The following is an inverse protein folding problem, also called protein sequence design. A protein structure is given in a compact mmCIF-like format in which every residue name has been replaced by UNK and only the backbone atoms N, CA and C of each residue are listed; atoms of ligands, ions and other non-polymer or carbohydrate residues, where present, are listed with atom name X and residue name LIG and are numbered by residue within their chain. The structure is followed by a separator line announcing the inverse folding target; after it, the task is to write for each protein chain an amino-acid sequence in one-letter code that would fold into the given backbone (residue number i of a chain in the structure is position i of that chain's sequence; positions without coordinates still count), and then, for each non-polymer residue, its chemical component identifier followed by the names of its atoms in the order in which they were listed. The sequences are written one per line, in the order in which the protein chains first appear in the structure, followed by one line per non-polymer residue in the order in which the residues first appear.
data_IF_269526119449
#
_entry.id   IF_269526119449
#
_cell.length_a   1.000
_cell.length_b   1.000
_cell.length_c   1.000
_cell.angle_alpha   90.00
_cell.angle_beta   90.00
_cell.angle_gamma   90.00
#
_symmetry.space_group_name_H-M   'P 1'
#
loop_
_entity.id
_entity.type
_entity.pdbx_description
1 polymer ?
#
# COMPACT_ATOMS: atom_id res chain seq x y z
N UNK A 1 35.78 -27.29 -21.88
CA UNK A 1 34.99 -26.53 -22.08
C UNK A 1 33.63 -26.17 -21.88
N UNK A 2 32.96 -24.95 -21.51
CA UNK A 2 31.73 -24.70 -20.95
C UNK A 2 31.63 -24.88 -19.23
N UNK A 3 31.71 -23.84 -18.52
CA UNK A 3 30.77 -23.22 -17.50
C UNK A 3 29.35 -22.60 -18.11
N UNK A 4 28.38 -21.91 -17.11
CA UNK A 4 27.30 -22.50 -16.28
C UNK A 4 26.12 -22.43 -16.00
N UNK A 5 25.40 -22.58 -14.94
CA UNK A 5 23.78 -21.81 -14.52
C UNK A 5 22.66 -22.55 -15.04
N UNK A 6 21.52 -22.75 -14.57
CA UNK A 6 20.87 -21.48 -13.58
C UNK A 6 19.56 -22.77 -13.09
N UNK A 7 19.32 -22.51 -11.79
CA UNK A 7 17.67 -22.95 -11.70
C UNK A 7 17.41 -22.17 -10.49
N UNK A 8 16.73 -21.17 -9.91
CA UNK A 8 15.93 -21.26 -9.30
C UNK A 8 15.66 -20.85 -8.17
N UNK A 9 16.16 -19.82 -7.14
CA UNK A 9 15.60 -19.40 -5.59
C UNK A 9 13.97 -20.02 -5.29
N UNK A 10 13.99 -20.99 -3.99
CA UNK A 10 12.86 -21.30 -4.06
C UNK A 10 12.38 -20.80 -2.28
N UNK A 11 12.02 -19.48 -2.00
CA UNK A 11 11.83 -19.08 -0.78
C UNK A 11 9.94 -19.34 -0.17
N UNK A 12 9.78 -20.28 0.60
CA UNK A 12 8.60 -20.15 1.10
C UNK A 12 8.47 -19.17 2.26
N UNK A 13 7.51 -18.61 2.32
CA UNK A 13 7.02 -17.86 3.53
C UNK A 13 5.35 -18.35 4.02
N UNK A 14 5.65 -19.42 4.96
CA UNK A 14 4.83 -19.72 5.63
C UNK A 14 3.25 -18.58 5.96
N UNK A 15 2.93 -18.02 5.27
CA UNK A 15 1.20 -16.98 6.02
C UNK A 15 1.19 -18.09 6.98
N UNK A 16 1.09 -17.53 8.65
CA UNK A 16 0.47 -17.46 9.67
C UNK A 16 -0.68 -16.72 9.55
N UNK A 17 -1.89 -16.09 9.25
CA UNK A 17 -3.18 -15.34 9.15
C UNK A 17 -4.23 -15.39 10.41
N UNK A 18 -3.91 -15.15 10.97
CA UNK A 18 -4.71 -14.36 12.17
C UNK A 18 -5.77 -13.54 11.69
N UNK A 19 -7.04 -14.08 11.84
CA UNK A 19 -8.22 -14.12 11.50
C UNK A 19 -8.51 -12.71 11.54
N UNK A 20 -9.24 -11.54 10.81
CA UNK A 20 -9.96 -10.73 11.52
C UNK A 20 -11.28 -10.77 12.47
N UNK A 21 -11.37 -9.89 13.50
CA UNK A 21 -12.54 -9.33 13.75
C UNK A 21 -13.60 -8.48 13.08
N UNK A 22 -15.06 -9.34 12.92
CA UNK A 22 -15.93 -8.75 12.68
C UNK A 22 -16.90 -7.67 13.11
N UNK A 23 -17.13 -6.36 12.32
CA UNK A 23 -18.10 -5.70 13.10
C UNK A 23 -18.06 -3.93 13.03
N UNK A 24 -19.17 -3.31 12.45
CA UNK A 24 -20.40 -3.24 12.55
C UNK A 24 -20.64 -1.92 11.74
N UNK A 25 -22.04 -1.86 11.20
CA UNK A 25 -22.56 -0.73 10.69
C UNK A 25 -22.13 0.99 10.38
N UNK A 26 -22.53 1.34 9.13
CA UNK A 26 -23.83 2.62 9.26
C UNK A 26 -23.34 3.64 9.16
N UNK A 27 -23.51 4.57 8.25
CA UNK A 27 -23.31 5.80 8.16
C UNK A 27 -22.54 7.05 7.17
N UNK A 28 -23.37 7.47 6.21
CA UNK A 28 -23.09 8.54 5.36
C UNK A 28 -21.58 8.26 3.76
N UNK A 29 -21.47 7.68 3.34
CA UNK A 29 -20.80 7.49 1.52
C UNK A 29 -19.86 8.41 1.26
N UNK A 30 -18.88 7.65 2.41
CA UNK A 30 -17.14 7.86 2.11
C UNK A 30 -16.69 6.78 2.40
N UNK A 31 -16.02 6.19 1.07
CA UNK A 31 -15.84 4.49 1.26
C UNK A 31 -15.40 4.58 2.80
N UNK A 32 -14.87 3.46 3.76
CA UNK A 32 -14.35 3.18 4.46
C UNK A 32 -12.95 2.59 4.36
N UNK A 33 -11.84 3.70 5.10
CA UNK A 33 -10.61 3.75 4.70
C UNK A 33 -9.96 2.16 5.45
N UNK A 34 -8.98 1.47 4.95
CA UNK A 34 -8.59 0.38 5.67
C UNK A 34 -7.04 0.63 6.09
N UNK A 35 -6.64 1.39 7.52
CA UNK A 35 -5.37 1.60 7.70
C UNK A 35 -4.78 0.20 7.77
N UNK A 36 -3.76 1.02 6.98
CA UNK A 36 -2.68 -0.01 6.63
C UNK A 36 -2.03 -0.35 8.07
N UNK A 37 -0.79 1.00 8.43
CA UNK A 37 0.03 1.06 9.31
C UNK A 37 -0.30 3.14 9.63
N UNK A 38 0.49 3.67 10.46
CA UNK A 38 0.46 5.08 11.21
C UNK A 38 2.07 4.89 11.06
N UNK A 39 3.03 5.93 10.44
CA UNK A 39 4.30 6.44 10.26
C UNK A 39 4.10 7.99 10.04
N UNK A 40 5.30 8.52 11.15
CA UNK A 40 5.72 9.89 11.52
C UNK A 40 3.96 10.57 11.89
N UNK A 41 3.00 10.28 12.59
CA UNK A 41 1.77 10.70 12.73
C UNK A 41 0.88 11.02 11.13
N UNK A 42 1.50 10.43 9.90
CA UNK A 42 0.80 10.48 9.23
C UNK A 42 0.21 8.92 9.00
N UNK A 43 -1.66 8.83 8.61
CA UNK A 43 -2.13 7.54 8.44
C UNK A 43 -1.84 7.33 6.98
N UNK A 44 -1.35 6.16 6.48
CA UNK A 44 -1.34 5.05 5.41
C UNK A 44 -2.52 4.19 5.30
N UNK A 45 -2.99 4.63 4.10
CA UNK A 45 -4.24 3.41 3.62
C UNK A 45 -5.20 3.50 2.61
N UNK A 46 -6.17 2.82 2.24
CA UNK A 46 -6.11 2.63 0.91
C UNK A 46 -8.03 2.40 1.05
N UNK A 47 -8.64 2.71 -0.09
CA UNK A 47 -9.73 3.05 -0.20
C UNK A 47 -10.91 1.46 -0.38
N UNK A 48 -11.76 1.25 0.35
CA UNK A 48 -12.39 -0.03 -0.26
C UNK A 48 -12.68 -0.19 -1.94
N UNK A 49 -12.77 1.29 -2.32
CA UNK A 49 -13.43 1.77 -3.70
C UNK A 49 -11.95 1.53 -4.99
N UNK A 50 -10.70 1.73 -4.64
CA UNK A 50 -9.64 1.34 -4.92
C UNK A 50 -9.33 0.39 -5.78
N UNK A 51 -10.07 -1.05 -5.61
CA UNK A 51 -9.60 -2.08 -6.51
C UNK A 51 -9.46 -2.20 -8.06
N UNK A 52 -10.01 -1.48 -8.71
CA UNK A 52 -10.27 -1.13 -10.30
C UNK A 52 -9.29 -0.11 -10.93
N UNK A 53 -8.35 0.51 -9.73
CA UNK A 53 -7.09 1.23 -10.27
C UNK A 53 -5.86 0.18 -9.60
N UNK A 54 -4.77 0.49 -10.24
CA UNK A 54 -3.72 -0.15 -9.86
C UNK A 54 -2.72 0.01 -8.37
N UNK A 55 -2.23 -0.42 -7.70
CA UNK A 55 -1.91 -0.63 -6.16
C UNK A 55 -1.37 0.95 -5.84
N UNK A 56 -2.05 1.10 -5.22
CA UNK A 56 -1.64 3.05 -4.34
C UNK A 56 -2.01 2.60 -3.15
N UNK A 57 -2.01 4.04 -2.60
CA UNK A 57 -1.71 3.79 -1.31
C UNK A 57 -2.21 5.68 -1.03
N UNK A 58 -2.99 6.03 0.16
CA UNK A 58 -2.88 7.37 0.29
C UNK A 58 -2.34 7.53 1.55
N UNK A 59 -1.69 8.97 1.83
CA UNK A 59 -1.00 9.14 3.30
C UNK A 59 -1.81 10.35 3.77
N UNK A 60 -1.92 10.68 4.77
CA UNK A 60 -2.35 12.07 5.40
C UNK A 60 -2.37 12.20 7.18
N UNK A 61 -2.74 12.86 7.87
CA UNK A 61 -2.58 12.99 9.01
C UNK A 61 -3.67 12.62 9.97
N UNK A 62 -4.86 12.75 8.68
CA UNK A 62 -6.42 12.09 9.09
C UNK A 62 -6.53 11.29 7.99
N UNK A 63 -7.67 10.55 8.01
CA UNK A 63 -8.30 9.92 6.95
C UNK A 63 -9.10 11.08 6.04
N UNK A 64 -8.80 11.59 5.12
CA UNK A 64 -9.48 12.48 4.41
C UNK A 64 -9.31 11.65 3.02
N UNK A 65 -10.21 12.14 2.08
CA UNK A 65 -10.83 12.12 0.61
C UNK A 65 -9.38 13.07 -0.55
N UNK A 66 -8.93 13.92 0.41
CA UNK A 66 -7.73 14.89 -0.26
C UNK A 66 -6.79 14.57 0.26
N UNK A 67 -6.06 13.25 0.38
CA UNK A 67 -5.11 12.59 0.95
C UNK A 67 -3.89 12.60 -0.47
N UNK A 68 -2.56 12.83 -0.08
CA UNK A 68 -1.80 12.41 -0.82
C UNK A 68 -1.89 11.07 -1.34
N UNK A 69 -1.40 10.61 -2.68
CA UNK A 69 -2.09 9.79 -3.61
C UNK A 69 -0.26 9.18 -3.73
N UNK A 70 0.17 7.77 -3.43
CA UNK A 70 1.61 7.01 -3.86
C UNK A 70 0.76 5.97 -4.77
N UNK A 71 1.51 5.87 -6.01
CA UNK A 71 1.77 4.27 -6.95
C UNK A 71 2.38 3.37 -6.16
N UNK A 72 2.17 2.75 -6.02
CA UNK A 72 3.32 1.36 -5.97
C UNK A 72 3.41 0.60 -7.53
N UNK A 73 4.51 1.26 -7.76
CA UNK A 73 4.97 0.47 -9.48
C UNK A 73 5.92 -0.92 -8.99
N UNK A 74 5.97 -1.25 -10.49
CA UNK A 74 6.79 -3.23 -10.48
C UNK A 74 8.15 -2.75 -10.04
N UNK A 75 8.39 -1.72 -9.87
CA UNK A 75 9.92 -0.93 -9.65
C UNK A 75 10.44 -0.29 -8.13
N UNK A 76 9.33 0.81 -8.42
CA UNK A 76 9.84 1.86 -6.88
C UNK A 76 8.25 1.96 -6.38
N UNK A 77 8.06 3.01 -6.10
CA UNK A 77 7.03 3.60 -5.17
C UNK A 77 7.30 5.66 -5.84
N UNK A 78 6.08 6.16 -6.31
CA UNK A 78 5.75 7.08 -7.49
C UNK A 78 4.77 8.04 -6.68
N UNK A 79 4.81 9.57 -6.44
CA UNK A 79 3.97 10.52 -5.88
C UNK A 79 3.11 10.99 -7.24
N UNK A 80 1.77 10.32 -6.79
CA UNK A 80 0.92 10.36 -8.15
C UNK A 80 0.14 11.51 -7.98
N UNK A 81 -0.18 11.94 -6.50
CA UNK A 81 -0.96 13.56 -6.26
C UNK A 81 -0.27 13.88 -5.15
N UNK A 82 -0.09 15.04 -5.12
CA UNK A 82 0.38 15.76 -3.96
C UNK A 82 -0.80 16.97 -3.80
N UNK A 83 -1.39 16.35 -2.61
CA UNK A 83 -2.40 17.36 -1.75
C UNK A 83 -2.36 18.63 -0.40
N UNK A 84 -0.37 19.05 -0.37
CA UNK A 84 0.09 19.04 0.19
C UNK A 84 -0.38 18.89 1.85
N UNK A 85 -0.61 17.80 1.87
CA UNK A 85 -1.32 16.91 3.77
C UNK A 85 0.03 16.22 4.20
N UNK A 86 0.80 15.99 3.60
CA UNK A 86 2.44 15.42 3.46
C UNK A 86 3.26 16.69 3.56
N UNK A 87 4.18 17.06 4.60
CA UNK A 87 4.84 17.89 4.63
C UNK A 87 6.00 17.83 3.71
N UNK A 88 6.74 18.73 3.02
CA UNK A 88 8.06 18.22 1.85
C UNK A 88 9.14 18.04 2.61
N UNK A 89 9.77 17.57 4.12
CA UNK A 89 10.41 17.62 4.91
C UNK A 89 10.22 15.98 5.14
N UNK A 90 8.75 15.80 5.56
CA UNK A 90 8.74 14.28 5.84
C UNK A 90 8.29 13.55 4.32
N UNK A 91 7.87 13.71 3.33
CA UNK A 91 7.92 13.48 1.92
C UNK A 91 8.78 12.20 1.66
N UNK A 92 10.27 12.89 1.43
CA UNK A 92 11.14 11.78 1.57
C UNK A 92 11.41 10.74 2.18
N UNK A 93 11.16 10.83 4.14
CA UNK A 93 11.12 9.65 4.81
C UNK A 93 9.88 8.70 4.31
N UNK A 94 8.96 9.36 4.16
CA UNK A 94 7.49 8.47 4.07
C UNK A 94 7.69 7.33 2.49
N UNK A 95 8.45 8.20 1.50
CA UNK A 95 8.78 7.77 0.30
C UNK A 95 9.78 6.41 0.57
N UNK A 96 11.01 6.36 1.48
CA UNK A 96 11.77 5.67 1.92
C UNK A 96 11.07 4.64 2.49
N UNK A 97 9.62 4.96 3.33
CA UNK A 97 9.39 3.88 4.59
C UNK A 97 8.32 3.20 3.37
N UNK A 98 7.46 3.39 2.52
CA UNK A 98 6.42 2.71 1.36
C UNK A 98 7.43 1.96 0.71
N UNK A 99 8.48 2.61 0.39
CA UNK A 99 9.42 1.36 -0.62
C UNK A 99 9.65 0.29 -0.04
N UNK A 100 10.42 0.44 1.36
CA UNK A 100 10.25 -0.54 2.55
C UNK A 100 9.43 -1.24 3.26
N UNK A 101 8.19 -1.05 2.70
CA UNK A 101 7.35 -1.72 3.13
C UNK A 101 6.63 -2.49 1.87
N UNK A 102 6.99 -1.92 0.66
CA UNK A 102 5.75 -2.44 -0.78
C UNK A 102 5.15 -3.73 -0.57
N UNK A 103 6.52 -4.83 -0.28
CA UNK A 103 5.63 -5.84 0.03
C UNK A 103 4.36 -6.10 0.88
N UNK A 104 4.41 -5.45 1.98
CA UNK A 104 3.11 -5.99 2.91
C UNK A 104 2.16 -4.87 2.34
N UNK A 105 2.35 -4.07 1.35
CA UNK A 105 1.50 -3.05 0.87
C UNK A 105 0.63 -4.09 0.28
N UNK A 106 1.17 -4.33 -0.78
CA UNK A 106 0.71 -5.42 -1.64
C UNK A 106 0.44 -6.42 -1.39
N UNK A 107 0.85 -7.22 -0.41
CA UNK A 107 0.05 -8.15 0.58
C UNK A 107 -1.52 -8.09 0.68
N UNK A 108 -1.43 -6.64 1.33
CA UNK A 108 -2.78 -6.78 2.30
C UNK A 108 -3.57 -5.93 0.97
N UNK A 109 -3.45 -5.22 -0.02
CA UNK A 109 -4.16 -4.76 -1.02
C UNK A 109 -4.47 -6.43 -2.10
N UNK A 110 -3.65 -7.36 -2.46
CA UNK A 110 -3.91 -8.56 -2.35
C UNK A 110 -5.11 -9.55 -1.93
N UNK A 111 -4.67 -9.66 -0.33
CA UNK A 111 -6.00 -10.28 0.32
C UNK A 111 -7.32 -9.18 0.40
N UNK A 112 -7.03 -7.90 0.03
CA UNK A 112 -8.39 -7.36 0.09
C UNK A 112 -9.20 -7.24 -0.77
N UNK A 113 -8.92 -7.20 -2.15
CA UNK A 113 -9.29 -6.55 -3.10
C UNK A 113 -9.03 -8.31 -4.43
N UNK A 114 -7.90 -9.29 -4.21
CA UNK A 114 -7.88 -10.57 -4.55
C UNK A 114 -6.98 -10.18 -5.58
N UNK A 115 -6.83 -9.08 -6.00
CA UNK A 115 -5.82 -8.97 -7.58
C UNK A 115 -4.94 -7.51 -7.39
N UNK A 116 -4.04 -7.63 -7.32
CA UNK A 116 -2.90 -6.84 -7.73
C UNK A 116 -1.86 -6.46 -8.75
N UNK A 117 -3.03 -5.40 -9.42
CA UNK A 117 -2.35 -4.53 -11.19
C UNK A 117 -1.22 -3.55 -10.19
N UNK A 118 -0.14 -3.68 -10.95
CA UNK A 118 0.79 -2.98 -11.03
C UNK A 118 1.23 -2.10 -11.77
N UNK A 119 1.52 -0.70 -11.80
CA UNK A 119 1.85 0.35 -12.51
C UNK A 119 3.23 -0.02 -13.69
N UNK A 120 3.71 0.02 -14.63
CA UNK A 120 4.89 -0.16 -15.06
C UNK A 120 5.60 1.39 -15.16
#
# INVERSE_FOLDING_TARGET
MASPRTSSSRWRITCVITKPLSGMIGGRGHAMPEAIESYLGYYIFFWIGDGMEPVHVHVAKEQQPNATKFWITTETVELAKDTGTVERKDMGKILRYLRRNRQQIMARWLSRFGSADLKR
#
